data_IF_731985405885
#
_entry.id   IF_731985405885
#
_cell.length_a   1.000
_cell.length_b   1.000
_cell.length_c   1.000
_cell.angle_alpha   90.00
_cell.angle_beta   90.00
_cell.angle_gamma   90.00
#
_symmetry.space_group_name_H-M   'P 1'
#
loop_
_entity.id
_entity.type
_entity.pdbx_description
1 polymer ?
#
# COMPACT_ATOMS: atom_id res chain seq x y z
N UNK A 1 4.26 10.30 2.34
CA UNK A 1 5.96 10.18 1.72
C UNK A 1 5.54 9.68 0.82
N UNK A 2 6.51 10.28 -0.67
CA UNK A 2 6.16 10.47 -1.61
C UNK A 2 7.71 9.02 -1.81
N UNK A 3 7.78 7.97 -2.19
CA UNK A 3 8.70 7.01 -2.34
C UNK A 3 8.84 6.42 -4.12
N UNK A 4 9.75 6.89 -4.93
CA UNK A 4 10.14 6.30 -5.95
C UNK A 4 10.96 4.75 -5.85
N UNK A 5 11.16 4.42 -5.24
CA UNK A 5 11.82 3.29 -4.83
C UNK A 5 10.97 1.79 -4.03
N UNK A 6 9.47 2.10 -4.31
CA UNK A 6 8.70 1.38 -4.25
C UNK A 6 7.61 0.90 -4.75
N UNK A 7 7.57 0.02 -5.20
CA UNK A 7 5.67 -0.08 -6.37
C UNK A 7 4.66 -0.48 -5.63
N UNK A 8 4.32 -0.69 -4.30
CA UNK A 8 3.10 -0.28 -3.64
C UNK A 8 3.14 1.12 -2.50
N UNK A 9 1.70 1.59 -3.18
CA UNK A 9 1.22 2.76 -2.60
C UNK A 9 0.00 2.10 -1.40
N UNK A 10 0.28 2.56 -0.36
CA UNK A 10 -0.04 2.60 0.75
C UNK A 10 -0.37 3.40 1.71
N UNK A 11 -1.59 3.25 2.70
CA UNK A 11 -2.05 4.16 3.57
C UNK A 11 -2.35 3.05 5.04
N UNK A 12 -2.62 4.17 6.02
CA UNK A 12 -3.33 3.22 7.46
C UNK A 12 -4.80 3.61 7.16
N UNK A 13 -5.36 2.31 7.40
CA UNK A 13 -6.47 2.35 7.86
C UNK A 13 -7.42 2.08 8.72
N UNK A 14 -8.70 2.80 9.11
CA UNK A 14 -9.41 2.14 10.12
C UNK A 14 -10.20 0.57 9.93
N UNK A 15 -10.30 -0.29 11.12
CA UNK A 15 -9.88 0.58 12.54
C UNK A 15 -7.79 -0.64 12.32
N UNK A 16 -7.45 0.74 12.79
CA UNK A 16 -5.77 0.40 12.95
C UNK A 16 -5.93 -0.57 14.25
N UNK A 17 -4.89 -1.60 13.78
CA UNK A 17 -4.44 -2.43 14.67
C UNK A 17 -3.51 -2.14 15.75
N UNK A 18 -2.13 -1.95 14.95
CA UNK A 18 -1.13 -1.16 15.61
C UNK A 18 -0.23 0.00 14.55
N UNK A 19 -0.67 0.80 14.84
CA UNK A 19 0.06 2.30 14.01
C UNK A 19 0.48 3.09 14.51
N UNK A 20 1.89 3.42 13.83
CA UNK A 20 2.65 4.56 14.14
C UNK A 20 1.17 6.22 14.37
N UNK A 21 2.00 7.00 14.83
CA UNK A 21 0.84 8.41 14.81
C UNK A 21 0.73 8.69 13.60
N UNK A 22 0.14 9.52 12.71
CA UNK A 22 0.15 10.38 11.60
C UNK A 22 -0.51 11.81 12.07
N UNK A 23 -0.32 13.14 11.31
CA UNK A 23 -0.77 14.13 11.47
C UNK A 23 -2.34 13.96 11.22
N UNK A 24 -2.69 13.66 9.70
CA UNK A 24 -3.89 13.32 9.29
C UNK A 24 -4.52 12.26 9.66
N UNK A 25 -6.08 12.16 9.91
CA UNK A 25 -7.00 11.26 10.06
C UNK A 25 -6.72 9.91 9.24
N UNK A 26 -6.80 8.97 10.20
CA UNK A 26 -6.55 7.40 9.86
C UNK A 26 -7.42 7.63 8.98
N UNK A 27 -7.25 6.68 7.80
CA UNK A 27 -8.52 6.86 6.66
C UNK A 27 -9.76 5.70 7.33
N UNK A 28 -10.87 5.99 6.62
CA UNK A 28 -12.44 5.06 7.20
C UNK A 28 -12.37 4.60 6.08
N UNK A 29 -12.10 3.41 5.35
CA UNK A 29 -12.34 2.73 4.45
C UNK A 29 -14.24 2.31 4.28
N UNK A 30 -15.07 2.15 5.31
CA UNK A 30 -16.46 2.47 5.49
C UNK A 30 -17.19 3.77 5.42
N UNK A 31 -16.22 4.77 5.31
CA UNK A 31 -17.00 6.04 5.47
C UNK A 31 -17.33 6.39 3.41
N UNK A 32 -16.37 5.63 2.96
CA UNK A 32 -16.73 5.71 1.14
C UNK A 32 -16.86 4.40 0.25
N UNK A 33 -17.97 5.37 -0.53
CA UNK A 33 -18.62 3.99 -1.31
C UNK A 33 -17.66 3.68 -2.13
N UNK A 34 -16.99 4.10 -2.66
CA UNK A 34 -15.76 3.74 -3.91
C UNK A 34 -14.67 2.84 -3.38
N UNK A 35 -14.88 2.95 -1.64
CA UNK A 35 -14.18 1.82 -1.38
C UNK A 35 -14.61 0.46 -1.92
N UNK A 36 -13.53 -0.21 -2.03
CA UNK A 36 -13.40 -1.88 -2.23
C UNK A 36 -12.17 -2.92 -1.53
N UNK A 37 -12.19 -4.08 -1.59
CA UNK A 37 -11.43 -4.51 -0.70
C UNK A 37 -11.02 -5.77 -2.06
N UNK A 38 -9.54 -5.88 -2.56
CA UNK A 38 -9.71 -7.06 -3.58
C UNK A 38 -9.55 -8.37 -2.70
N UNK A 39 -10.50 -8.81 -3.66
CA UNK A 39 -10.96 -10.36 -3.04
C UNK A 39 -9.45 -11.27 -4.03
N UNK A 40 -9.41 -12.22 -3.78
CA UNK A 40 -8.16 -13.53 -4.29
C UNK A 40 -8.79 -13.86 -5.35
N UNK A 41 -8.01 -13.46 -6.17
CA UNK A 41 -7.72 -14.34 -7.94
C UNK A 41 -6.40 -13.09 -8.83
N UNK A 42 -6.95 -13.85 -10.07
CA UNK A 42 -5.84 -13.69 -11.11
C UNK A 42 -5.30 -11.84 -10.65
N UNK A 43 -6.08 -10.99 -10.95
CA UNK A 43 -5.88 -9.22 -10.07
C UNK A 43 -5.25 -9.02 -8.69
N UNK A 44 -5.13 -10.33 -7.66
CA UNK A 44 -4.15 -9.92 -6.71
C UNK A 44 -2.82 -10.58 -7.31
N UNK A 45 -2.45 -11.57 -7.96
CA UNK A 45 -1.61 -12.41 -8.11
C UNK A 45 -0.69 -11.41 -9.02
N UNK A 46 -1.61 -10.85 -10.12
CA UNK A 46 -0.25 -10.05 -10.87
C UNK A 46 0.30 -8.85 -10.22
N UNK A 47 -0.02 -8.29 -9.16
CA UNK A 47 0.02 -7.59 -8.11
C UNK A 47 1.75 -7.78 -7.72
N UNK A 48 3.06 -7.35 -7.86
CA UNK A 48 4.37 -8.11 -8.01
C UNK A 48 4.36 -7.75 -6.22
N UNK A 49 3.37 -6.95 -5.60
CA UNK A 49 3.60 -6.84 -3.85
C UNK A 49 3.04 -7.40 -3.14
N UNK A 50 1.87 -8.26 -3.79
CA UNK A 50 0.96 -8.93 -2.89
C UNK A 50 1.58 -10.34 -2.48
N UNK A 51 1.42 -10.71 -1.64
CA UNK A 51 2.48 -11.89 -0.37
C UNK A 51 0.82 -13.37 -0.65
N UNK A 52 0.03 -13.08 -0.47
CA UNK A 52 -0.58 -14.04 -0.69
C UNK A 52 -2.67 -14.01 -0.31
N UNK A 53 -3.06 -14.92 -0.52
CA UNK A 53 -4.38 -15.21 -0.31
C UNK A 53 -4.54 -15.29 1.35
N UNK A 54 -5.30 -14.53 1.98
CA UNK A 54 -5.71 -14.32 3.46
C UNK A 54 -7.25 -14.41 3.85
N UNK A 55 -8.04 -15.10 4.07
CA UNK A 55 -9.32 -15.14 4.41
C UNK A 55 -10.14 -14.60 3.22
N UNK A 56 -9.65 -14.98 1.74
CA UNK A 56 -10.02 -14.58 0.81
C UNK A 56 -9.95 -13.21 0.58
N UNK A 57 -9.25 -12.53 0.73
CA UNK A 57 -8.51 -11.15 0.27
C UNK A 57 -7.16 -11.15 0.23
N UNK A 58 -6.63 -9.89 -0.48
CA UNK A 58 -5.32 -10.08 -1.48
C UNK A 58 -4.78 -9.18 0.26
N UNK A 59 -3.62 -9.80 0.42
CA UNK A 59 -2.70 -9.49 1.68
C UNK A 59 -1.61 -9.34 0.84
N UNK A 60 -0.94 -7.97 2.07
CA UNK A 60 0.32 -7.57 1.44
C UNK A 60 1.21 -7.30 3.04
N UNK A 61 2.52 -7.52 2.96
CA UNK A 61 3.34 -6.73 3.89
C UNK A 61 4.64 -6.39 2.82
N UNK A 62 4.77 -4.80 3.20
CA UNK A 62 5.93 -4.39 2.79
C UNK A 62 6.70 -4.01 3.97
N UNK A 63 8.49 -4.47 4.14
CA UNK A 63 9.16 -4.10 4.68
C UNK A 63 9.80 -3.03 4.41
N UNK A 64 10.87 -2.15 4.65
CA UNK A 64 11.51 -1.29 4.58
C UNK A 64 12.64 -1.38 5.23
N UNK A 65 14.08 -1.22 4.56
CA UNK A 65 15.66 -1.39 5.10
C UNK A 65 16.09 -0.73 5.67
N UNK A 66 15.39 0.23 6.85
CA UNK A 66 15.40 0.85 8.03
C UNK A 66 14.42 -0.45 9.16
N UNK A 67 13.96 -1.00 8.43
CA UNK A 67 13.02 -1.67 9.73
C UNK A 67 11.52 -1.43 9.61
N UNK A 68 11.35 -0.06 9.45
CA UNK A 68 9.48 0.23 9.26
C UNK A 68 8.97 -1.13 8.20
N UNK A 69 7.72 -0.32 8.58
CA UNK A 69 7.03 -1.48 7.76
C UNK A 69 5.56 -1.38 8.00
N UNK A 70 4.72 -1.43 6.80
CA UNK A 70 3.08 -1.70 6.26
C UNK A 70 2.47 -3.09 6.49
N UNK A 71 1.35 -3.68 6.85
CA UNK A 71 0.79 -5.27 6.34
C UNK A 71 -0.95 -4.90 6.82
N UNK A 72 -1.57 -5.56 5.86
CA UNK A 72 -2.78 -5.28 5.42
C UNK A 72 -3.67 -6.07 4.24
N UNK A 73 -4.42 -5.17 3.74
CA UNK A 73 -5.12 -5.94 2.44
C UNK A 73 -5.05 -5.05 1.60
N UNK A 74 -4.74 -5.57 0.06
CA UNK A 74 -5.00 -4.95 -1.31
C UNK A 74 -6.07 -3.92 -1.38
N UNK A 75 -6.76 -3.07 -1.68
CA UNK A 75 -8.07 -2.39 -1.87
C UNK A 75 -8.05 -1.66 -3.02
N UNK A 76 -9.32 -0.80 -3.34
CA UNK A 76 -9.28 -0.21 -4.83
C UNK A 76 -10.23 0.77 -3.92
N UNK A 77 -9.71 2.31 -4.56
CA UNK A 77 -10.48 3.66 -3.91
C UNK A 77 -10.15 4.74 -5.24
N UNK A 78 -10.84 5.46 -5.46
CA UNK A 78 -10.81 6.47 -6.24
C UNK A 78 -9.75 7.69 -5.56
N UNK A 79 -8.62 7.67 -6.16
CA UNK A 79 -7.23 8.72 -5.93
C UNK A 79 -7.59 10.18 -6.82
N UNK A 80 -7.91 11.06 -5.76
CA UNK A 80 -8.07 12.74 -6.48
C UNK A 80 -6.43 13.30 -6.07
N UNK A 81 -5.65 13.34 -7.12
CA UNK A 81 -4.55 14.19 -6.84
C UNK A 81 -4.90 15.51 -8.08
N UNK A 82 -4.87 16.28 -7.14
CA UNK A 82 -4.90 17.92 -7.42
C UNK A 82 -6.13 17.83 -8.24
N UNK A 83 -6.45 18.08 -9.37
CA UNK A 83 -7.60 17.86 -10.82
C UNK A 83 -7.55 16.77 -11.41
N UNK A 84 -6.99 15.84 -11.36
CA UNK A 84 -6.50 14.42 -11.70
C UNK A 84 -7.69 13.46 -10.63
N UNK A 85 -8.12 12.53 -11.48
CA UNK A 85 -9.31 11.51 -10.66
C UNK A 85 -8.80 9.71 -11.51
N UNK A 86 -8.27 9.27 -10.80
CA UNK A 86 -7.74 7.99 -10.48
C UNK A 86 -8.95 6.83 -10.09
N UNK A 87 -10.06 6.36 -10.62
CA UNK A 87 -10.89 5.41 -10.75
C UNK A 87 -10.39 4.20 -10.50
N UNK A 88 -10.53 3.31 -9.34
CA UNK A 88 -10.35 1.91 -9.12
C UNK A 88 -8.77 1.89 -9.32
N UNK A 89 -8.21 2.72 -8.11
CA UNK A 89 -6.66 2.58 -7.53
C UNK A 89 -6.57 1.75 -6.73
N UNK A 90 -5.42 0.91 -7.34
CA UNK A 90 -4.79 -0.29 -6.28
C UNK A 90 -4.11 0.37 -4.96
N UNK A 91 -4.53 0.44 -3.90
CA UNK A 91 -3.53 0.79 -2.56
C UNK A 91 -3.66 -0.34 -1.72
N UNK A 92 -2.60 -0.39 -0.78
CA UNK A 92 -2.71 -1.55 0.40
C UNK A 92 -3.18 -0.08 1.41
N UNK A 93 -4.43 -0.96 2.09
CA UNK A 93 -5.32 -0.31 3.42
C UNK A 93 -4.41 -1.30 4.60
N UNK A 94 -3.39 -0.90 5.19
CA UNK A 94 -2.89 -1.07 6.24
C UNK A 94 -3.53 -0.58 7.84
N UNK A 95 -3.28 -2.08 8.30
CA UNK A 95 -3.72 -2.22 9.66
C UNK A 95 -2.85 -2.69 10.50
N UNK A 96 -1.52 -2.72 10.08
CA UNK A 96 -0.28 -2.66 11.07
C UNK A 96 0.66 -2.34 10.32
N UNK A 97 1.60 -0.84 11.20
CA UNK A 97 2.17 -0.13 10.24
C UNK A 97 3.04 0.60 11.59
N UNK A 98 4.48 -0.20 11.48
CA UNK A 98 5.57 0.58 12.04
C UNK A 98 6.19 1.61 11.21
N UNK A 99 6.43 2.95 11.93
CA UNK A 99 6.77 4.12 11.16
C UNK A 99 7.20 5.08 11.69
N UNK A 100 7.50 5.01 13.16
CA UNK A 100 8.12 5.95 14.26
C UNK A 100 9.47 6.45 14.13
N UNK A 101 9.87 7.86 13.49
CA UNK A 101 10.77 8.29 12.96
C UNK A 101 11.30 8.08 11.69
N UNK A 102 10.60 6.76 11.15
CA UNK A 102 10.94 6.67 9.43
C UNK A 102 10.14 7.12 8.27
N UNK A 103 8.69 7.18 8.49
CA UNK A 103 7.54 7.77 7.93
C UNK A 103 7.14 9.37 8.47
N UNK A 104 7.84 10.09 9.48
CA UNK A 104 7.53 11.48 10.30
C UNK A 104 6.56 11.16 10.88
N UNK A 105 5.38 12.37 10.19
CA UNK A 105 3.81 11.82 10.85
C UNK A 105 3.03 11.84 9.63
N UNK A 106 3.39 10.95 8.08
CA UNK A 106 2.76 11.26 7.26
C UNK A 106 2.24 9.97 7.25
N UNK A 107 0.21 10.08 6.47
CA UNK A 107 -0.64 8.72 6.23
C UNK A 107 -0.57 7.48 6.32
N UNK A 108 0.84 7.76 5.09
CA UNK A 108 1.29 6.48 4.50
C UNK A 108 2.47 6.56 3.22
N UNK A 109 2.10 5.89 2.26
CA UNK A 109 3.66 5.99 1.42
C UNK A 109 2.61 5.91 -0.07
N UNK A 110 3.36 6.66 -1.03
CA UNK A 110 3.19 6.66 -2.15
C UNK A 110 4.13 6.07 -3.10
N UNK A 111 3.72 4.86 -3.79
CA UNK A 111 5.15 4.23 -4.21
C UNK A 111 4.81 4.55 -6.02
N UNK A 112 5.63 4.87 -6.32
CA UNK A 112 5.97 5.48 -7.89
C UNK A 112 7.25 4.85 -8.58
N UNK A 113 7.46 3.38 -7.98
CA UNK A 113 8.61 2.48 -8.83
C UNK A 113 8.11 1.66 -10.25
N UNK A 114 8.70 2.22 -11.05
CA UNK A 114 7.80 1.47 -12.08
C UNK A 114 8.94 -0.01 -12.50
N UNK A 115 7.80 -1.42 -12.75
CA UNK A 115 7.96 -2.71 -12.80
C UNK A 115 8.76 -2.92 -13.73
N UNK A 116 10.44 -2.18 -13.65
CA UNK A 116 11.58 -2.59 -14.32
C UNK A 116 12.74 -2.11 -14.27
N UNK A 117 13.60 -3.10 -13.35
CA UNK A 117 14.79 -2.62 -13.37
C UNK A 117 15.76 -4.14 -13.79
N UNK A 118 16.10 -4.37 -14.74
CA UNK A 118 16.67 -5.70 -14.87
C UNK A 118 18.55 -5.23 -14.89
N UNK A 119 18.82 -5.60 -14.10
CA UNK A 119 20.22 -5.65 -14.88
C UNK A 119 21.18 -7.40 -14.58
N UNK A 120 21.05 -7.91 -15.88
CA UNK A 120 21.82 -9.15 -16.10
C UNK A 120 23.12 -8.86 -16.52
N UNK A 121 24.12 -9.24 -15.57
CA UNK A 121 25.39 -9.49 -15.99
C UNK A 121 25.16 -10.96 -16.61
N UNK A 122 25.25 -11.37 -17.76
CA UNK A 122 25.94 -12.61 -18.50
C UNK A 122 27.36 -13.12 -18.27
N UNK A 123 27.62 -13.88 -17.03
CA UNK A 123 29.39 -14.53 -16.77
C UNK A 123 29.19 -15.92 -18.12
N UNK A 124 30.18 -15.43 -18.63
CA UNK A 124 30.73 -16.50 -19.75
C UNK A 124 31.76 -16.72 -18.53
#
# INVERSE_FOLDING_TARGET
MIDTGSELTWTQCKPCIDCYKQRDPVYDPFSSSTYSRLSCGSECSELGYALSCFNGRCAYKREYNDGSYSEGVVSKEKLTITRDVFEDFFFGCGKKNKGEGSFGETAGVLGLSRKTVEMAFLQH
#
